data_IF_925290409658
#
_entry.id   IF_925290409658
#
_cell.length_a   1.000
_cell.length_b   1.000
_cell.length_c   1.000
_cell.angle_alpha   90.00
_cell.angle_beta   90.00
_cell.angle_gamma   90.00
#
_symmetry.space_group_name_H-M   'P 1'
#
loop_
_entity.id
_entity.type
_entity.pdbx_description
1 polymer ?
#
# COMPACT_ATOMS: atom_id res chain seq x y z
N UNK A 1 -10.37 -7.34 11.15
CA UNK A 1 -11.07 -6.09 12.10
C UNK A 1 -10.48 -6.17 13.49
N UNK A 2 -10.36 -8.06 14.15
CA UNK A 2 -9.76 -7.80 15.23
C UNK A 2 -8.68 -7.30 15.35
N UNK A 3 -8.13 -7.58 14.52
CA UNK A 3 -6.01 -6.93 15.05
C UNK A 3 -6.26 -6.07 15.46
N UNK A 4 -6.81 -4.88 14.59
CA UNK A 4 -6.70 -3.50 15.18
C UNK A 4 -7.55 -2.51 16.29
N UNK A 5 -8.74 -3.83 16.39
CA UNK A 5 -9.09 -3.15 18.16
C UNK A 5 -8.19 -3.91 18.99
N UNK A 6 -7.57 -4.77 19.30
CA UNK A 6 -6.25 -5.41 19.62
C UNK A 6 -5.41 -4.55 20.65
N UNK A 7 -4.82 -3.83 18.83
CA UNK A 7 -3.48 -3.13 18.50
C UNK A 7 -4.14 -1.92 19.23
N UNK A 8 -5.08 -1.33 19.24
CA UNK A 8 -5.53 -0.35 19.70
C UNK A 8 -5.75 -0.09 21.13
N UNK A 9 -6.65 -1.27 21.61
CA UNK A 9 -6.70 -1.89 23.00
C UNK A 9 -5.60 -1.37 23.44
N UNK A 10 -4.28 -2.30 22.68
CA UNK A 10 -2.76 -2.33 23.81
C UNK A 10 -2.04 -1.19 23.89
N UNK A 11 -2.33 -0.51 22.77
CA UNK A 11 -1.50 1.09 22.84
C UNK A 11 -2.11 1.88 24.11
N UNK A 12 -3.63 1.95 24.42
CA UNK A 12 -3.83 2.35 25.13
C UNK A 12 -3.93 2.03 26.50
N UNK A 13 -3.69 0.31 25.88
CA UNK A 13 -3.96 -0.19 27.78
C UNK A 13 -2.64 0.00 28.55
N UNK A 14 -1.33 -0.33 27.74
CA UNK A 14 0.04 -0.70 27.50
C UNK A 14 0.15 0.84 28.43
N UNK A 15 0.72 0.69 29.96
CA UNK A 15 1.55 2.35 30.55
C UNK A 15 2.80 2.13 30.07
N UNK A 16 3.67 0.71 29.64
CA UNK A 16 4.57 0.99 29.26
C UNK A 16 5.22 1.62 27.93
N UNK A 17 3.90 1.81 27.18
CA UNK A 17 4.57 2.03 25.99
C UNK A 17 3.93 3.80 25.63
N UNK A 18 3.90 4.29 27.11
CA UNK A 18 3.75 6.02 27.06
C UNK A 18 5.01 6.26 27.00
N UNK A 19 5.32 7.49 26.85
CA UNK A 19 6.91 7.55 26.45
C UNK A 19 8.05 6.65 26.07
N UNK A 20 7.63 5.64 25.65
CA UNK A 20 8.71 4.92 24.97
C UNK A 20 8.87 5.50 24.00
N UNK A 21 10.28 5.92 23.42
CA UNK A 21 10.57 6.32 22.38
C UNK A 21 11.33 5.04 21.62
N UNK A 22 10.88 5.20 20.49
CA UNK A 22 11.08 3.82 19.09
C UNK A 22 12.30 4.19 18.19
N UNK A 23 12.33 5.85 18.15
CA UNK A 23 13.40 6.12 16.79
C UNK A 23 13.39 7.64 17.86
N UNK A 24 14.94 8.03 18.70
CA UNK A 24 15.26 9.15 19.53
C UNK A 24 14.96 10.09 18.55
N UNK A 25 15.53 10.56 17.39
CA UNK A 25 15.34 11.71 16.81
C UNK A 25 14.15 12.07 15.86
N UNK A 26 13.02 11.18 16.25
CA UNK A 26 11.77 11.29 15.42
C UNK A 26 10.74 10.94 16.20
N UNK A 27 10.66 9.28 16.72
CA UNK A 27 9.74 9.09 17.52
C UNK A 27 9.98 8.77 18.75
N UNK A 28 9.62 9.89 19.50
CA UNK A 28 9.85 9.75 21.03
C UNK A 28 8.80 9.14 21.90
N UNK A 29 7.63 9.06 21.46
CA UNK A 29 6.40 8.56 22.52
C UNK A 29 5.24 7.70 21.36
N UNK A 30 5.39 6.31 21.51
CA UNK A 30 4.59 5.90 21.10
C UNK A 30 3.00 5.96 21.01
N UNK A 31 2.49 6.54 22.53
CA UNK A 31 1.36 6.82 22.34
C UNK A 31 0.88 8.43 22.15
N UNK A 32 1.34 9.05 21.88
CA UNK A 32 1.56 10.49 21.21
C UNK A 32 1.64 10.41 19.62
N UNK A 33 0.89 11.52 18.91
CA UNK A 33 0.67 11.69 17.52
C UNK A 33 2.26 11.80 17.04
N UNK A 34 2.91 11.43 15.15
CA UNK A 34 4.01 11.29 14.77
C UNK A 34 4.35 13.07 14.55
N UNK A 35 5.05 13.31 15.00
CA UNK A 35 5.88 14.99 14.99
C UNK A 35 7.27 14.63 14.82
N UNK A 36 7.97 14.61 13.36
CA UNK A 36 8.81 15.06 13.02
C UNK A 36 9.40 16.34 13.35
N UNK A 37 8.95 17.00 12.89
CA UNK A 37 9.38 18.76 13.06
C UNK A 37 8.11 19.28 13.29
N UNK A 38 7.85 20.02 14.38
CA UNK A 38 6.82 20.82 15.16
C UNK A 38 6.59 22.63 14.73
N UNK A 39 5.87 22.69 14.09
CA UNK A 39 5.53 24.26 13.32
C UNK A 39 5.98 24.89 14.55
N UNK A 40 7.00 26.33 14.94
CA UNK A 40 6.17 27.13 15.88
C UNK A 40 5.49 28.00 15.48
N UNK A 41 4.31 27.86 14.95
CA UNK A 41 2.86 28.52 14.68
C UNK A 41 2.24 27.52 14.07
N UNK A 42 1.45 27.15 14.68
CA UNK A 42 0.22 26.69 13.76
C UNK A 42 -0.43 26.67 12.63
N UNK A 43 -0.11 25.83 11.41
CA UNK A 43 -0.95 26.47 9.96
C UNK A 43 -2.28 25.69 10.41
N UNK A 44 -3.16 27.08 10.73
CA UNK A 44 -4.65 27.05 10.14
C UNK A 44 -4.99 26.70 9.15
N UNK A 45 -5.71 25.72 8.38
CA UNK A 45 -6.15 25.45 6.54
C UNK A 45 -8.11 26.28 6.63
N UNK A 46 -7.97 27.42 6.63
CA UNK A 46 -9.34 28.31 7.03
C UNK A 46 -10.56 27.06 6.19
N UNK A 47 -10.28 26.57 5.45
CA UNK A 47 -11.57 26.34 5.36
C UNK A 47 -11.75 24.57 5.91
N UNK A 48 -11.36 24.39 6.53
CA UNK A 48 -11.41 22.72 7.14
C UNK A 48 -11.54 22.85 8.38
N UNK A 49 -10.87 23.56 9.11
CA UNK A 49 -10.63 23.89 10.29
C UNK A 49 -9.37 23.37 10.86
N UNK A 50 -8.38 22.33 10.44
CA UNK A 50 -7.06 21.70 10.31
C UNK A 50 -6.37 22.42 10.88
N UNK A 51 -6.05 22.54 12.68
CA UNK A 51 -4.65 23.03 13.18
C UNK A 51 -3.55 21.89 12.65
N UNK A 52 -2.82 22.22 12.16
CA UNK A 52 -1.22 21.21 11.43
C UNK A 52 -0.80 22.03 12.33
N UNK A 53 -0.16 21.26 13.75
CA UNK A 53 0.65 22.18 14.70
C UNK A 53 2.38 21.21 14.72
N UNK A 54 2.11 20.03 13.96
CA UNK A 54 3.48 19.41 13.73
C UNK A 54 3.59 18.44 12.09
N UNK A 55 4.76 18.02 11.23
CA UNK A 55 4.90 17.71 10.76
C UNK A 55 4.95 16.06 10.33
N UNK A 56 4.26 15.66 10.01
CA UNK A 56 3.84 13.88 10.50
C UNK A 56 4.56 12.81 9.20
N UNK A 57 5.04 12.32 9.50
CA UNK A 57 5.86 11.72 8.04
C UNK A 57 5.58 10.06 8.15
N UNK A 58 4.89 9.45 9.69
CA UNK A 58 4.63 8.34 9.76
C UNK A 58 2.78 8.31 8.33
N UNK A 59 2.03 9.35 8.40
CA UNK A 59 1.15 8.89 7.42
C UNK A 59 1.38 9.24 5.90
N UNK A 60 2.22 10.16 6.08
CA UNK A 60 2.42 10.07 4.58
C UNK A 60 3.10 8.64 3.87
N UNK A 61 4.24 8.26 4.79
CA UNK A 61 4.43 7.54 4.08
C UNK A 61 3.51 5.86 3.84
N UNK A 62 3.03 6.02 4.93
CA UNK A 62 1.88 5.28 4.72
C UNK A 62 0.85 5.43 3.38
N UNK A 63 0.59 6.70 3.10
CA UNK A 63 -0.06 6.75 1.67
C UNK A 63 0.89 6.44 0.68
N UNK A 64 2.25 6.28 0.65
CA UNK A 64 2.71 5.55 -0.36
C UNK A 64 2.55 4.16 -0.34
N UNK A 65 3.44 3.30 0.84
CA UNK A 65 2.79 2.20 1.05
C UNK A 65 1.36 1.16 0.69
N UNK A 66 0.51 2.57 0.58
CA UNK A 66 -0.78 1.88 0.23
C UNK A 66 -0.91 1.84 -1.45
N UNK A 67 -0.98 3.24 -1.67
CA UNK A 67 0.01 2.86 -3.33
C UNK A 67 0.72 2.03 -3.52
N UNK A 68 1.23 1.91 -3.48
CA UNK A 68 2.27 0.75 -3.84
C UNK A 68 1.86 -0.29 -3.24
N UNK A 69 0.65 -1.06 -2.77
CA UNK A 69 0.31 -1.73 -2.26
C UNK A 69 -0.31 -2.21 -3.48
N UNK A 70 -1.64 -1.01 -3.65
CA UNK A 70 -2.68 -1.34 -4.51
C UNK A 70 -2.21 -1.40 -6.37
N UNK A 71 -1.00 -1.08 -6.36
CA UNK A 71 -0.33 -1.57 -7.80
C UNK A 71 0.48 -2.80 -7.80
N UNK A 72 0.95 -3.31 -6.57
CA UNK A 72 1.14 -4.80 -6.78
C UNK A 72 0.38 -5.31 -6.18
N UNK A 73 -1.09 -5.00 -6.58
CA UNK A 73 -2.56 -6.10 -6.08
C UNK A 73 -2.88 -6.18 -7.61
N UNK A 74 -2.94 -7.28 -7.93
CA UNK A 74 -3.97 -7.57 -9.31
C UNK A 74 -5.02 -6.93 -9.48
N UNK A 75 -4.35 -5.75 -10.38
CA UNK A 75 -5.93 -5.02 -10.61
C UNK A 75 -7.04 -5.85 -11.12
N UNK A 76 -8.11 -6.20 -10.25
CA UNK A 76 -9.05 -7.30 -10.55
C UNK A 76 -9.65 -7.41 -11.95
N UNK A 77 -9.86 -8.15 -12.92
CA UNK A 77 -10.17 -8.82 -14.04
C UNK A 77 -11.77 -7.97 -14.18
N UNK A 78 -12.41 -7.54 -12.84
CA UNK A 78 -13.80 -6.91 -13.19
C UNK A 78 -13.89 -5.70 -13.73
N UNK A 79 -12.97 -5.06 -14.23
CA UNK A 79 -12.63 -3.50 -14.53
C UNK A 79 -12.93 -3.95 -15.97
N UNK A 80 -12.74 -5.20 -16.73
CA UNK A 80 -12.87 -5.28 -18.19
C UNK A 80 -13.99 -4.89 -18.28
N UNK A 81 -15.07 -5.35 -17.77
CA UNK A 81 -17.12 -5.69 -18.12
C UNK A 81 -17.42 -4.86 -18.07
N UNK A 82 -17.41 -3.17 -17.17
CA UNK A 82 -18.40 -2.17 -17.16
C UNK A 82 -16.86 -0.89 -16.82
N UNK A 83 -16.88 0.18 -18.18
CA UNK A 83 -16.32 1.09 -17.06
C UNK A 83 -16.91 2.03 -16.17
N UNK A 84 -17.92 2.21 -15.71
CA UNK A 84 -18.30 2.66 -14.70
C UNK A 84 -17.42 1.82 -13.61
N UNK A 85 -17.13 0.49 -13.56
CA UNK A 85 -16.67 0.31 -12.27
C UNK A 85 -15.04 0.28 -12.21
N UNK A 86 -14.19 -0.05 -13.64
CA UNK A 86 -13.32 0.75 -13.67
C UNK A 86 -12.86 2.16 -13.15
N UNK A 87 -13.87 3.12 -13.06
CA UNK A 87 -14.00 4.60 -12.56
C UNK A 87 -13.71 4.49 -11.53
N UNK A 88 -14.78 3.68 -10.87
CA UNK A 88 -14.94 3.89 -9.33
C UNK A 88 -13.25 3.14 -8.89
N UNK A 89 -13.06 1.85 -9.04
CA UNK A 89 -11.92 1.48 -8.49
C UNK A 89 -10.63 2.40 -8.86
N UNK A 90 -10.47 3.14 -10.03
CA UNK A 90 -9.59 4.26 -10.11
C UNK A 90 -9.54 5.59 -8.87
N UNK A 91 -10.77 5.67 -8.69
CA UNK A 91 -10.84 6.76 -7.59
C UNK A 91 -10.66 6.28 -6.21
N UNK A 92 -11.15 4.88 -5.89
CA UNK A 92 -10.32 3.92 -4.48
C UNK A 92 -9.22 4.23 -5.02
N UNK A 93 -8.27 3.87 -5.70
CA UNK A 93 -7.23 3.73 -5.80
C UNK A 93 -6.27 4.99 -5.32
N UNK A 94 -6.99 6.10 -5.66
CA UNK A 94 -6.46 7.00 -5.02
C UNK A 94 -6.81 7.65 -3.94
N UNK A 95 -8.19 7.89 -3.60
CA UNK A 95 -8.55 8.09 -2.46
C UNK A 95 -8.42 7.71 -1.29
N UNK A 96 -8.04 6.46 -1.24
CA UNK A 96 -7.98 5.43 0.17
C UNK A 96 -6.63 5.58 0.51
N UNK A 97 -5.40 5.78 -0.58
CA UNK A 97 -4.10 6.00 0.61
C UNK A 97 -3.71 7.29 0.39
N UNK A 98 -4.75 8.50 -0.05
CA UNK A 98 -4.38 9.67 0.44
C UNK A 98 -5.44 10.09 2.10
N UNK A 99 -6.77 9.59 2.05
CA UNK A 99 -7.60 9.69 3.08
C UNK A 99 -7.10 9.63 4.55
N UNK A 100 -7.31 7.89 4.11
CA UNK A 100 -7.13 7.24 5.17
C UNK A 100 -5.59 7.40 6.30
N UNK A 101 -4.39 7.61 5.56
CA UNK A 101 -3.72 8.20 6.55
C UNK A 101 -3.67 9.76 6.81
N UNK A 102 -4.40 11.03 6.62
CA UNK A 102 -4.72 12.14 6.78
C UNK A 102 -5.43 11.64 8.06
N UNK A 103 -7.01 10.72 7.93
CA UNK A 103 -7.44 10.94 9.00
C UNK A 103 -6.60 10.10 10.31
N UNK A 104 -5.59 9.24 9.86
CA UNK A 104 -4.77 8.87 10.84
C UNK A 104 -3.38 10.04 10.87
N UNK A 105 -3.73 11.10 10.91
CA UNK A 105 -3.26 12.28 10.97
C UNK A 105 -2.64 13.02 12.24
N UNK A 106 -3.81 12.30 13.17
CA UNK A 106 -3.92 12.90 14.88
C UNK A 106 -3.75 11.12 15.48
N UNK A 107 -3.68 10.28 15.07
CA UNK A 107 -3.47 9.00 15.47
C UNK A 107 -1.87 8.63 16.66
N UNK A 108 -1.96 7.93 17.54
CA UNK A 108 -0.96 7.75 18.15
C UNK A 108 -0.29 6.98 17.20
N UNK A 109 1.25 7.57 17.15
CA UNK A 109 2.52 7.06 16.04
C UNK A 109 2.81 5.55 16.39
N UNK A 110 2.33 4.86 17.84
CA UNK A 110 2.26 3.22 17.53
C UNK A 110 1.59 2.53 16.67
N UNK A 111 0.55 2.73 16.79
CA UNK A 111 -1.01 2.27 15.55
C UNK A 111 -0.40 2.77 14.55
N UNK A 112 0.16 3.71 14.10
CA UNK A 112 0.64 4.20 12.88
C UNK A 112 2.08 3.30 12.59
N UNK A 113 2.76 3.53 13.49
CA UNK A 113 4.46 2.75 12.84
C UNK A 113 3.99 0.79 12.62
N UNK A 114 2.66 0.35 13.45
CA UNK A 114 2.05 -1.38 13.45
C UNK A 114 1.49 -1.29 11.74
N UNK A 115 0.76 -0.04 11.54
CA UNK A 115 0.22 -0.52 10.30
C UNK A 115 1.33 -0.25 8.96
N UNK A 116 1.90 0.84 9.12
CA UNK A 116 3.01 1.34 8.12
C UNK A 116 4.07 -0.47 7.95
N UNK A 117 4.31 -0.68 8.66
CA UNK A 117 5.16 -2.25 9.21
C UNK A 117 4.81 -3.23 8.22
N UNK A 118 3.58 -3.40 8.89
CA UNK A 118 2.46 -4.66 8.69
C UNK A 118 2.45 -4.61 6.78
N UNK A 119 2.14 -3.56 6.47
CA UNK A 119 2.01 -2.50 5.04
C UNK A 119 3.01 -3.11 4.05
N UNK A 120 4.21 -2.69 4.89
CA UNK A 120 5.23 -2.45 4.10
C UNK A 120 6.06 -4.27 4.02
N UNK A 121 5.85 -4.87 5.02
CA UNK A 121 5.49 -6.20 4.60
C UNK A 121 5.17 -6.84 3.69
N UNK A 122 3.78 -7.02 4.18
CA UNK A 122 2.70 -7.23 2.78
C UNK A 122 3.22 -6.83 1.34
N UNK A 123 3.77 -5.67 1.24
CA UNK A 123 4.17 -5.51 -0.27
C UNK A 123 5.60 -5.68 -0.82
N UNK A 124 6.07 -5.72 0.15
CA UNK A 124 7.38 -6.94 0.15
C UNK A 124 7.12 -7.81 -0.33
N UNK A 125 6.53 -8.82 0.36
CA UNK A 125 6.33 -10.55 0.21
C UNK A 125 5.41 -10.44 -1.39
N UNK A 126 4.59 -9.34 -1.51
CA UNK A 126 4.02 -9.31 -2.87
C UNK A 126 4.44 -9.14 -4.55
N UNK A 127 5.74 -7.84 -3.84
CA UNK A 127 6.81 -7.39 -4.77
C UNK A 127 7.96 -9.03 -5.28
N UNK A 128 7.99 -9.92 -4.11
CA UNK A 128 8.99 -11.02 -4.33
C UNK A 128 7.89 -12.13 -4.84
N UNK A 129 6.73 -12.70 -4.65
CA UNK A 129 5.55 -13.63 -5.52
C UNK A 129 5.60 -12.81 -6.65
N UNK A 130 5.22 -11.53 -6.94
CA UNK A 130 5.12 -11.32 -8.52
C UNK A 130 6.58 -11.09 -9.01
N UNK A 131 7.57 -11.06 -8.73
CA UNK A 131 8.69 -11.36 -9.45
C UNK A 131 8.88 -12.76 -9.56
N UNK A 132 9.17 -13.83 -8.58
CA UNK A 132 8.91 -15.26 -9.42
C UNK A 132 7.74 -15.68 -9.95
N UNK A 133 6.85 -15.13 -10.24
CA UNK A 133 5.43 -15.47 -11.28
C UNK A 133 5.69 -14.81 -12.75
N UNK A 134 6.59 -13.31 -12.45
CA UNK A 134 6.96 -12.86 -14.04
C UNK A 134 8.34 -13.85 -14.32
N UNK A 135 9.11 -14.38 -13.55
CA UNK A 135 10.23 -15.04 -13.89
C UNK A 135 9.86 -16.57 -14.45
N UNK A 136 9.01 -17.30 -14.16
CA UNK A 136 7.88 -18.16 -14.69
C UNK A 136 7.41 -18.12 -16.03
N UNK A 137 6.95 -16.69 -15.92
CA UNK A 137 6.28 -16.35 -17.69
C UNK A 137 7.47 -16.14 -18.51
N UNK A 138 8.46 -15.80 -18.05
CA UNK A 138 9.45 -15.78 -19.20
C UNK A 138 10.18 -16.83 -19.84
N UNK A 139 10.41 -17.78 -18.32
CA UNK A 139 10.71 -19.15 -18.78
C UNK A 139 10.14 -20.02 -19.88
N UNK A 140 8.60 -19.41 -19.47
CA UNK A 140 7.77 -20.50 -20.05
C UNK A 140 7.45 -19.68 -21.36
N UNK A 141 7.42 -18.60 -21.74
CA UNK A 141 7.90 -17.48 -23.34
C UNK A 141 8.83 -18.26 -24.12
N UNK A 142 9.68 -17.47 -23.38
CA UNK A 142 11.35 -18.61 -23.81
C UNK A 142 11.83 -20.25 -24.24
N UNK A 143 10.30 -20.83 -23.65
CA UNK A 143 10.17 -22.17 -24.34
C UNK A 143 11.42 -23.28 -23.39
N UNK A 144 11.72 -23.28 -22.42
CA UNK A 144 12.71 -23.38 -21.64
C UNK A 144 12.07 -24.47 -20.63
N UNK A 145 10.67 -24.48 -20.46
CA UNK A 145 10.04 -25.00 -19.80
C UNK A 145 9.04 -26.29 -20.32
N UNK A 146 9.21 -27.71 -20.27
CA UNK A 146 8.15 -28.68 -21.05
C UNK A 146 7.06 -28.52 -20.48
N UNK A 147 5.83 -27.95 -21.04
CA UNK A 147 4.63 -28.03 -20.70
C UNK A 147 4.37 -28.87 -20.07
N UNK A 148 4.03 -28.97 -18.56
CA UNK A 148 4.10 -29.82 -17.85
C UNK A 148 2.06 -29.69 -18.18
N UNK A 149 1.66 -31.25 -18.46
CA UNK A 149 0.75 -31.77 -19.73
C UNK A 149 -0.46 -31.66 -19.06
N UNK A 150 -0.85 -30.99 -17.95
CA UNK A 150 -2.08 -30.62 -17.16
C UNK A 150 -2.99 -29.76 -16.78
N UNK A 151 -2.91 -28.91 -18.09
CA UNK A 151 -4.52 -28.00 -18.28
C UNK A 151 -4.71 -27.86 -19.71
N UNK A 152 -5.49 -28.44 -20.25
CA UNK A 152 -5.75 -28.27 -21.94
C UNK A 152 -5.85 -27.21 -22.42
N UNK A 153 -5.19 -26.16 -23.34
CA UNK A 153 -5.55 -25.12 -24.00
C UNK A 153 -4.47 -25.02 -24.77
N UNK A 154 -4.91 -25.41 -26.25
CA UNK A 154 -4.05 -25.39 -27.47
C UNK A 154 -3.72 -23.82 -27.85
N UNK A 155 -2.63 -23.53 -27.53
CA UNK A 155 -2.14 -22.24 -28.19
C UNK A 155 -2.26 -22.26 -29.28
N UNK A 156 -2.93 -21.43 -29.78
CA UNK A 156 -2.99 -21.26 -31.51
C UNK A 156 -1.78 -20.54 -31.89
N UNK A 157 -0.96 -20.95 -32.33
CA UNK A 157 -0.49 -19.90 -32.96
C UNK A 157 -0.46 -19.06 -34.16
N UNK A 158 -0.03 -18.04 -33.40
CA UNK A 158 -0.59 -16.83 -35.25
C UNK A 158 0.53 -17.10 -36.16
N UNK A 159 0.10 -17.02 -37.81
CA UNK A 159 1.31 -17.34 -38.57
C UNK A 159 1.43 -15.95 -38.78
N UNK A 160 2.57 -15.54 -38.73
CA UNK A 160 3.24 -13.94 -39.48
C UNK A 160 2.77 -13.85 -40.82
N UNK A 161 2.24 -12.41 -41.19
CA UNK A 161 1.76 -12.10 -42.45
C UNK A 161 2.85 -11.94 -43.22
N UNK A 162 2.65 -12.38 -44.67
CA UNK A 162 3.80 -12.21 -45.63
C UNK A 162 3.95 -11.01 -46.29
N UNK A 163 5.16 -10.28 -45.41
CA UNK A 163 5.73 -9.10 -45.76
C UNK A 163 5.61 -9.26 -47.44
N UNK A 164 5.04 -8.24 -48.55
CA UNK A 164 4.75 -8.05 -50.07
C UNK A 164 4.59 -9.41 -50.70
N UNK A 165 3.30 -8.42 -51.73
CA UNK A 165 3.62 -9.48 -53.22
C UNK A 165 3.73 -8.17 -54.06
N UNK A 166 4.61 -8.20 -55.09
CA UNK A 166 4.55 -7.60 -56.08
C UNK A 166 3.77 -8.82 -56.93
#
# INVERSE_FOLDING_TARGET
MPIWIALWSAVYASIDLRGAAFLPFWITDLSLPDALYRFPTAIIIPLLGWKIESLNLLPLMMGVAFYLQQKLMPSQAAASTNPQVAQQQKMMMIMMPLLFPLMLYKAPSGVNMYIMSSTFAGVFEQYVIRKHIREKEQAESQGLVAVTSKTGGKVKKKKPKPFFKS
#
